data_IF_897231876891
#
_entry.id   IF_897231876891
#
_cell.length_a   1.000
_cell.length_b   1.000
_cell.length_c   1.000
_cell.angle_alpha   90.00
_cell.angle_beta   90.00
_cell.angle_gamma   90.00
#
_symmetry.space_group_name_H-M   'P 1'
#
loop_
_entity.id
_entity.type
_entity.pdbx_description
1 polymer ?
#
# COMPACT_ATOMS: atom_id res chain seq x y z
N UNK A 1 -38.81 7.56 3.99
CA UNK A 1 -37.15 7.91 3.54
C UNK A 1 -36.52 9.04 2.75
N UNK A 2 -35.53 9.48 3.43
CA UNK A 2 -35.19 10.85 2.61
C UNK A 2 -33.18 10.26 2.34
N UNK A 3 -32.89 10.60 1.54
CA UNK A 3 -31.29 10.41 1.46
C UNK A 3 -30.10 11.61 1.86
N UNK A 4 -29.58 11.73 2.55
CA UNK A 4 -28.25 12.88 2.56
C UNK A 4 -27.39 12.42 2.24
N UNK A 5 -27.19 13.28 1.05
CA UNK A 5 -25.63 13.23 0.31
C UNK A 5 -24.64 14.14 0.14
N UNK A 6 -23.63 13.76 1.02
CA UNK A 6 -22.59 14.27 1.14
C UNK A 6 -21.37 14.49 -0.24
N UNK A 7 -21.09 15.59 -0.38
CA UNK A 7 -20.74 15.42 -1.69
C UNK A 7 -19.09 17.02 -1.37
N UNK A 8 -17.93 16.97 -2.43
CA UNK A 8 -17.26 17.74 -1.83
C UNK A 8 -17.64 19.22 -2.77
N UNK A 9 -17.59 20.31 -2.01
CA UNK A 9 -17.78 21.39 -2.19
C UNK A 9 -17.93 22.41 -2.99
N UNK A 10 -16.34 22.07 -3.94
CA UNK A 10 -15.50 22.31 -4.81
C UNK A 10 -15.70 21.90 -6.45
N UNK A 11 -16.03 20.27 -6.13
CA UNK A 11 -16.45 19.46 -7.47
C UNK A 11 -17.66 18.94 -7.62
N UNK A 12 -18.54 18.87 -6.71
CA UNK A 12 -19.89 18.09 -6.49
C UNK A 12 -19.49 16.91 -6.87
N UNK A 13 -18.50 16.29 -6.32
CA UNK A 13 -18.40 14.44 -6.31
C UNK A 13 -19.01 14.57 -5.20
N UNK A 14 -19.79 13.57 -5.10
CA UNK A 14 -20.45 12.64 -4.13
C UNK A 14 -19.69 11.96 -3.27
N UNK A 15 -19.49 11.83 -1.96
CA UNK A 15 -18.44 11.11 -1.25
C UNK A 15 -18.89 10.17 -0.41
N UNK A 16 -20.18 9.92 0.05
CA UNK A 16 -21.09 9.53 1.14
C UNK A 16 -22.43 9.79 0.64
N UNK A 17 -23.69 8.59 1.01
CA UNK A 17 -25.01 8.63 1.32
C UNK A 17 -25.57 8.32 2.40
N UNK A 18 -26.26 8.70 3.31
CA UNK A 18 -27.17 8.06 4.26
C UNK A 18 -28.42 7.84 3.64
N UNK A 19 -28.87 6.94 3.86
CA UNK A 19 -30.65 6.70 3.96
C UNK A 19 -31.17 6.40 5.15
N UNK A 20 -32.35 7.46 5.58
CA UNK A 20 -32.78 7.02 6.70
C UNK A 20 -34.27 7.88 6.62
N UNK A 21 -34.75 7.80 7.70
CA UNK A 21 -36.30 8.47 8.30
C UNK A 21 -36.25 10.25 8.29
N UNK A 22 -34.66 10.58 9.08
CA UNK A 22 -34.81 11.79 9.25
C UNK A 22 -32.78 12.13 8.31
N UNK A 23 -32.46 13.44 8.39
CA UNK A 23 -30.85 13.93 7.94
C UNK A 23 -29.94 13.44 8.51
N UNK A 24 -28.87 13.02 7.55
CA UNK A 24 -27.91 12.74 8.57
C UNK A 24 -27.02 14.44 8.81
N UNK A 25 -26.05 14.31 9.92
CA UNK A 25 -25.17 15.60 10.05
C UNK A 25 -24.10 15.20 9.91
N UNK A 26 -22.98 15.80 9.89
CA UNK A 26 -22.03 15.56 9.64
C UNK A 26 -21.10 14.88 11.31
N UNK A 27 -21.81 15.19 12.07
CA UNK A 27 -21.34 13.96 13.53
C UNK A 27 -21.47 12.41 12.76
N UNK A 28 -22.23 12.28 11.51
CA UNK A 28 -21.53 10.80 11.38
C UNK A 28 -20.63 10.26 10.94
N UNK A 29 -19.46 10.88 11.00
CA UNK A 29 -18.05 11.18 10.67
C UNK A 29 -17.76 10.90 11.72
N UNK A 30 -18.40 10.87 13.12
CA UNK A 30 -17.46 11.05 14.10
C UNK A 30 -16.46 11.54 14.56
N UNK A 31 -15.11 10.94 15.24
CA UNK A 31 -13.91 11.89 15.42
C UNK A 31 -13.30 12.92 14.24
N UNK A 32 -13.98 12.66 12.31
CA UNK A 32 -13.05 13.62 11.63
C UNK A 32 -14.66 14.63 11.33
N UNK A 33 -15.00 14.84 12.03
CA UNK A 33 -16.20 15.95 11.89
C UNK A 33 -16.27 16.96 11.13
N UNK A 34 -15.11 17.72 11.90
CA UNK A 34 -14.76 18.86 11.57
C UNK A 34 -13.97 18.90 10.76
N UNK A 35 -12.78 18.00 10.06
CA UNK A 35 -11.96 17.59 8.96
C UNK A 35 -12.90 17.97 7.57
N UNK A 36 -14.20 16.95 7.65
CA UNK A 36 -15.58 17.29 6.95
C UNK A 36 -16.16 18.11 6.28
N UNK A 37 -16.19 18.57 7.53
CA UNK A 37 -16.96 19.58 7.51
C UNK A 37 -15.95 20.81 6.53
N UNK A 38 -15.26 21.11 6.95
CA UNK A 38 -14.18 22.04 6.04
C UNK A 38 -14.47 21.44 4.57
N UNK A 39 -14.43 20.35 3.77
CA UNK A 39 -14.45 19.55 2.57
C UNK A 39 -15.73 19.42 1.79
N UNK A 40 -16.14 18.50 2.88
CA UNK A 40 -17.69 18.45 2.06
C UNK A 40 -18.78 19.82 2.71
N UNK A 41 -20.27 19.63 2.03
CA UNK A 41 -21.06 19.98 1.81
C UNK A 41 -22.19 18.88 1.93
N UNK A 42 -23.48 19.55 2.11
CA UNK A 42 -24.64 18.17 1.98
C UNK A 42 -26.04 18.67 1.29
N UNK A 43 -27.27 17.83 0.78
CA UNK A 43 -27.86 18.29 0.38
C UNK A 43 -28.85 16.76 0.78
N UNK A 44 -30.06 17.06 0.49
CA UNK A 44 -31.33 16.52 1.19
C UNK A 44 -31.91 15.58 -0.34
N UNK A 45 -32.05 14.66 -0.35
CA UNK A 45 -32.92 14.39 -1.60
C UNK A 45 -34.23 13.08 -1.48
N UNK A 46 -35.09 13.34 -2.24
CA UNK A 46 -36.28 12.12 -1.21
C UNK A 46 -35.65 10.79 -2.35
N UNK A 47 -36.13 9.68 -1.20
CA UNK A 47 -35.12 7.69 -1.82
C UNK A 47 -36.04 8.13 -2.52
N UNK A 48 -34.94 7.73 -3.54
CA UNK A 48 -34.74 6.70 -5.08
C UNK A 48 -33.84 5.19 -4.65
N UNK A 49 -34.81 4.79 -5.80
CA UNK A 49 -34.05 3.45 -5.36
C UNK A 49 -32.82 3.27 -6.34
N UNK A 50 -32.83 3.71 -7.73
CA UNK A 50 -31.98 3.46 -8.60
C UNK A 50 -31.21 4.54 -8.37
N UNK A 51 -31.04 6.01 -8.27
CA UNK A 51 -29.94 6.61 -7.05
C UNK A 51 -29.05 6.05 -6.04
N UNK A 52 -29.64 5.55 -5.10
CA UNK A 52 -29.18 5.07 -3.48
C UNK A 52 -28.35 3.66 -4.28
N UNK A 53 -28.46 2.73 -5.32
CA UNK A 53 -27.79 1.62 -5.97
C UNK A 53 -26.73 2.21 -6.56
N UNK A 54 -26.79 3.17 -7.50
CA UNK A 54 -25.63 3.62 -8.32
C UNK A 54 -25.38 5.16 -8.01
N UNK A 55 -25.18 5.61 -6.85
CA UNK A 55 -24.98 7.05 -6.40
C UNK A 55 -23.67 7.46 -6.90
N UNK A 56 -22.75 6.26 -7.30
CA UNK A 56 -21.88 6.82 -8.13
C UNK A 56 -21.66 7.25 -9.68
N UNK A 57 -22.66 7.28 -10.10
CA UNK A 57 -23.21 7.82 -11.69
C UNK A 57 -23.20 8.59 -11.11
N UNK A 58 -23.75 9.58 -10.41
CA UNK A 58 -24.34 11.23 -10.16
C UNK A 58 -22.87 11.96 -9.65
N UNK A 59 -23.41 13.16 -9.74
CA UNK A 59 -22.47 14.38 -8.80
C UNK A 59 -23.50 15.45 -8.89
N UNK A 60 -23.55 16.24 -7.86
CA UNK A 60 -24.41 17.41 -7.01
C UNK A 60 -23.42 18.74 -8.19
N UNK A 61 -24.44 19.25 -8.75
CA UNK A 61 -24.24 20.33 -10.18
C UNK A 61 -24.27 21.91 -8.59
N UNK A 62 -23.28 22.77 -8.66
CA UNK A 62 -22.94 23.60 -7.56
C UNK A 62 -23.44 24.51 -7.45
N UNK A 63 -24.22 24.84 -8.39
CA UNK A 63 -25.23 26.26 -8.87
C UNK A 63 -26.32 25.73 -8.50
N UNK A 64 -26.88 24.85 -9.16
CA UNK A 64 -28.65 24.43 -8.60
C UNK A 64 -29.21 23.51 -7.32
N UNK A 65 -27.91 22.83 -7.02
CA UNK A 65 -27.76 22.25 -5.80
C UNK A 65 -28.59 21.26 -5.85
N UNK A 66 -28.46 20.34 -6.86
CA UNK A 66 -29.68 19.11 -7.54
C UNK A 66 -28.58 17.76 -8.09
N UNK A 67 -28.98 16.62 -8.04
CA UNK A 67 -28.63 15.64 -8.47
C UNK A 67 -28.37 15.64 -9.78
N UNK A 68 -27.34 15.66 -10.32
CA UNK A 68 -27.23 15.25 -11.98
C UNK A 68 -26.45 13.81 -12.27
N UNK A 69 -26.69 13.49 -13.55
CA UNK A 69 -25.63 12.22 -13.87
C UNK A 69 -24.59 12.57 -14.34
N UNK A 70 -23.49 12.32 -13.69
CA UNK A 70 -22.09 12.47 -14.54
C UNK A 70 -21.94 12.16 -16.27
N UNK A 71 -21.12 12.72 -16.92
CA UNK A 71 -21.40 12.74 -17.63
C UNK A 71 -20.42 10.59 -18.26
N UNK A 72 -20.41 9.92 -19.47
CA UNK A 72 -20.16 8.71 -19.26
C UNK A 72 -18.41 9.08 -18.89
N UNK A 73 -17.64 9.96 -19.51
CA UNK A 73 -15.82 9.82 -19.68
C UNK A 73 -16.12 10.68 -18.29
N UNK A 74 -16.82 11.22 -16.77
CA UNK A 74 -16.70 11.57 -15.77
C UNK A 74 -16.17 10.54 -15.56
N UNK A 75 -17.36 9.37 -15.18
CA UNK A 75 -17.32 8.23 -14.77
C UNK A 75 -16.41 7.15 -15.07
N UNK A 76 -16.03 6.92 -16.14
CA UNK A 76 -14.75 6.20 -16.72
C UNK A 76 -13.73 6.61 -15.63
N UNK A 77 -13.44 8.14 -16.05
CA UNK A 77 -12.38 8.43 -15.18
C UNK A 77 -11.80 8.29 -14.10
N UNK A 78 -12.77 8.38 -13.28
CA UNK A 78 -12.91 8.05 -11.42
C UNK A 78 -13.05 7.08 -11.43
N UNK A 79 -13.55 5.57 -12.06
CA UNK A 79 -13.73 4.11 -11.89
C UNK A 79 -12.40 4.04 -12.13
N UNK A 80 -11.71 4.84 -13.32
CA UNK A 80 -10.23 4.46 -14.01
C UNK A 80 -9.12 4.36 -12.59
N UNK A 81 -9.58 6.13 -11.99
CA UNK A 81 -8.72 6.03 -10.76
C UNK A 81 -8.63 5.21 -9.31
N UNK A 82 -10.02 5.01 -9.12
CA UNK A 82 -10.00 4.03 -8.26
C UNK A 82 -9.38 2.67 -8.51
N UNK A 83 -9.54 2.33 -9.38
CA UNK A 83 -9.11 0.95 -9.68
C UNK A 83 -7.19 0.78 -9.69
N UNK A 84 -6.85 2.16 -10.24
CA UNK A 84 -5.38 1.43 -9.86
C UNK A 84 -4.86 2.38 -8.81
N UNK A 85 -5.89 2.93 -7.76
CA UNK A 85 -5.45 2.69 -6.41
C UNK A 85 -5.44 1.87 -5.63
N UNK A 86 -6.65 0.61 -6.47
CA UNK A 86 -6.70 -0.26 -5.25
C UNK A 86 -5.43 -1.28 -5.80
N UNK A 87 -5.25 -1.41 -7.18
CA UNK A 87 -4.03 -2.66 -8.03
C UNK A 87 -2.82 -1.98 -7.62
N UNK A 88 -2.66 -0.86 -6.84
CA UNK A 88 -1.27 -0.37 -6.61
C UNK A 88 -1.27 -0.97 -4.87
N UNK A 89 -2.04 -0.87 -4.38
CA UNK A 89 -2.19 -1.22 -3.10
C UNK A 89 -2.43 -2.92 -2.95
N UNK A 90 -2.90 -3.34 -3.58
CA UNK A 90 -2.85 -5.01 -3.78
C UNK A 90 -1.61 -5.50 -4.56
N UNK A 91 -1.01 -4.96 -5.04
CA UNK A 91 0.68 -4.93 -5.90
C UNK A 91 1.49 -4.73 -4.16
N UNK A 92 1.47 -3.92 -3.18
CA UNK A 92 2.19 -3.73 -2.12
C UNK A 92 1.86 -4.91 -1.06
N UNK A 93 0.42 -5.09 -1.03
CA UNK A 93 0.36 -6.35 -0.41
C UNK A 93 0.92 -7.86 -0.73
N UNK A 94 0.72 -7.78 -1.97
CA UNK A 94 1.59 -9.38 -2.83
C UNK A 94 2.61 -9.00 -2.67
N UNK A 95 3.67 -7.84 -2.34
CA UNK A 95 5.06 -8.26 -2.38
C UNK A 95 5.31 -8.30 -0.42
N UNK A 96 4.67 -7.81 0.40
CA UNK A 96 4.60 -8.15 1.74
C UNK A 96 4.46 -9.44 1.93
N UNK A 97 3.31 -10.21 1.38
CA UNK A 97 3.01 -11.61 1.30
C UNK A 97 4.06 -12.42 0.97
N UNK A 98 4.54 -11.86 -0.40
CA UNK A 98 6.49 -12.88 -1.07
C UNK A 98 7.45 -12.83 0.01
N UNK A 99 7.62 -11.23 0.28
CA UNK A 99 8.50 -11.39 1.40
C UNK A 99 8.73 -11.87 3.01
N UNK A 100 7.09 -12.40 3.59
CA UNK A 100 6.87 -13.08 4.00
C UNK A 100 7.11 -14.81 4.10
N UNK A 101 6.47 -14.91 2.94
CA UNK A 101 6.39 -16.32 2.65
C UNK A 101 7.82 -17.22 1.67
N UNK A 102 8.65 -16.09 1.51
CA UNK A 102 10.32 -16.67 1.22
C UNK A 102 11.41 -15.81 1.93
N UNK A 103 11.35 -16.41 2.86
CA UNK A 103 12.94 -15.99 3.81
C UNK A 103 14.17 -16.23 3.08
N UNK A 104 14.90 -15.34 3.64
CA UNK A 104 16.65 -15.61 2.92
C UNK A 104 16.95 -16.30 3.48
N UNK A 105 18.45 -17.04 2.53
CA UNK A 105 18.85 -18.00 3.31
C UNK A 105 20.12 -17.43 3.32
N UNK A 106 20.63 -17.37 4.37
CA UNK A 106 22.27 -17.02 4.71
C UNK A 106 22.81 -17.55 5.58
N UNK A 107 24.26 -17.59 5.19
CA UNK A 107 25.47 -18.13 5.97
C UNK A 107 26.32 -17.18 6.72
N UNK A 108 25.16 -16.14 7.30
CA UNK A 108 26.07 -15.02 8.21
C UNK A 108 26.46 -15.52 9.66
N UNK A 109 25.15 -17.00 10.35
CA UNK A 109 25.96 -16.99 11.47
C UNK A 109 25.98 -18.50 11.53
N UNK A 110 24.88 -19.02 10.83
CA UNK A 110 25.47 -20.51 10.43
C UNK A 110 26.09 -20.90 9.25
N UNK A 111 27.89 -20.45 9.21
CA UNK A 111 28.57 -20.73 8.30
C UNK A 111 28.21 -22.37 7.25
N UNK A 112 28.24 -23.32 8.42
CA UNK A 112 27.93 -24.75 7.64
C UNK A 112 26.30 -24.80 6.72
N UNK A 113 25.43 -24.44 7.77
CA UNK A 113 24.34 -24.90 6.76
C UNK A 113 23.29 -23.48 6.47
N UNK A 114 23.80 -22.96 7.05
CA UNK A 114 23.32 -21.77 6.81
C UNK A 114 21.61 -21.14 7.27
N UNK A 115 21.24 -19.96 7.69
CA UNK A 115 20.15 -20.28 8.65
C UNK A 115 18.56 -19.06 7.15
N UNK A 116 17.50 -19.14 7.63
CA UNK A 116 16.20 -18.74 6.53
C UNK A 116 16.09 -17.55 7.90
N UNK A 117 16.25 -16.46 6.99
CA UNK A 117 15.44 -15.21 8.39
C UNK A 117 14.63 -14.21 6.75
N UNK A 118 13.50 -13.88 7.83
CA UNK A 118 12.56 -13.36 7.42
C UNK A 118 12.56 -12.19 6.76
N UNK A 119 12.31 -11.26 5.60
CA UNK A 119 12.64 -10.15 5.31
C UNK A 119 11.74 -8.95 5.10
N UNK A 120 10.45 -9.13 5.59
CA UNK A 120 9.92 -8.09 6.31
C UNK A 120 9.84 -6.55 6.29
N UNK A 121 9.69 -5.80 5.85
CA UNK A 121 9.90 -4.15 5.90
C UNK A 121 10.12 -4.58 7.67
N UNK A 122 9.50 -4.73 9.13
CA UNK A 122 9.26 -5.00 9.85
C UNK A 122 10.63 -5.51 10.61
N UNK A 123 11.31 -6.66 10.14
CA UNK A 123 12.39 -6.94 10.74
C UNK A 123 13.48 -6.29 10.04
N UNK A 124 13.58 -5.75 8.58
CA UNK A 124 14.81 -5.08 8.38
C UNK A 124 14.74 -3.84 9.26
N UNK A 125 13.69 -2.98 9.31
CA UNK A 125 13.49 -2.09 10.39
C UNK A 125 14.51 -2.08 12.23
N UNK A 126 13.75 -3.22 12.32
CA UNK A 126 14.23 -3.77 13.41
C UNK A 126 15.70 -4.11 13.47
N UNK A 127 16.45 -4.82 12.43
CA UNK A 127 17.50 -4.93 12.51
C UNK A 127 18.44 -3.70 12.36
N UNK A 128 18.32 -3.12 11.44
CA UNK A 128 18.51 -1.87 11.91
C UNK A 128 18.85 -0.57 12.76
N UNK A 129 17.48 -1.00 13.41
CA UNK A 129 17.56 -0.12 14.85
C UNK A 129 18.33 -0.80 15.75
N UNK A 130 18.50 -2.14 15.64
CA UNK A 130 19.44 -2.74 16.78
C UNK A 130 20.74 -2.33 16.58
N UNK A 131 21.21 -2.59 14.79
CA UNK A 131 22.58 -2.22 14.52
C UNK A 131 22.66 -0.61 15.15
N UNK A 132 21.57 0.07 15.05
CA UNK A 132 22.42 1.99 15.17
C UNK A 132 22.31 1.80 16.82
N UNK A 133 21.30 0.94 17.61
CA UNK A 133 21.40 1.31 19.29
C UNK A 133 22.63 0.44 19.83
N UNK A 134 23.48 -0.45 18.90
CA UNK A 134 24.39 -1.10 19.34
C UNK A 134 25.40 -0.17 19.04
N UNK A 135 25.83 0.15 17.91
CA UNK A 135 26.85 1.58 17.70
C UNK A 135 26.70 2.85 18.59
N UNK A 136 25.69 3.21 19.47
CA UNK A 136 25.43 4.39 20.15
C UNK A 136 25.66 3.84 21.43
N UNK A 137 25.86 2.37 21.90
CA UNK A 137 26.22 1.90 23.24
C UNK A 137 27.75 1.97 23.37
N UNK A 138 28.25 1.79 22.14
CA UNK A 138 29.70 1.63 22.26
C UNK A 138 30.40 2.59 22.44
N UNK A 139 29.48 3.53 21.36
CA UNK A 139 30.31 4.92 21.42
C UNK A 139 29.94 5.46 22.91
N UNK A 140 28.98 5.23 23.93
CA UNK A 140 28.80 5.52 25.59
C UNK A 140 30.17 4.96 26.38
N UNK A 141 30.45 3.81 25.60
CA UNK A 141 30.88 2.96 26.66
C UNK A 141 30.08 1.81 27.73
N UNK A 142 29.02 1.83 26.81
CA UNK A 142 28.06 0.44 27.51
C UNK A 142 28.44 -0.65 26.87
N UNK A 143 28.26 -1.81 27.59
CA UNK A 143 28.33 -3.57 26.74
C UNK A 143 26.51 -3.32 26.06
N UNK A 144 26.67 -4.02 25.26
CA UNK A 144 25.08 -4.39 24.42
C UNK A 144 25.18 -5.86 23.78
N UNK A 145 24.50 -6.68 24.25
CA UNK A 145 24.16 -7.83 23.56
C UNK A 145 23.73 -7.80 22.31
N UNK A 146 23.96 -7.95 21.21
CA UNK A 146 22.96 -8.61 19.98
C UNK A 146 22.89 -9.55 20.22
N UNK A 147 20.98 -9.85 19.73
CA UNK A 147 20.58 -11.10 19.87
C UNK A 147 19.10 -10.96 18.67
N UNK A 148 19.65 -11.90 17.59
CA UNK A 148 18.42 -12.38 16.55
C UNK A 148 18.05 -14.03 16.57
N UNK A 149 16.94 -13.58 15.19
CA UNK A 149 16.52 -15.19 15.29
C UNK A 149 16.84 -15.37 14.29
N UNK A 150 16.56 -16.80 13.53
CA UNK A 150 16.41 -17.28 12.19
C UNK A 150 14.53 -17.64 12.68
N UNK A 151 14.54 -17.26 11.03
CA UNK A 151 13.17 -17.73 11.01
C UNK A 151 12.04 -18.90 11.74
N UNK A 152 11.23 -18.44 12.65
CA UNK A 152 10.81 -19.60 13.33
C UNK A 152 11.52 -20.28 14.52
N UNK A 153 12.66 -19.82 14.68
CA UNK A 153 13.63 -20.29 15.94
C UNK A 153 13.76 -19.32 17.10
N UNK A 154 14.24 -19.34 17.82
CA UNK A 154 14.29 -18.93 19.04
C UNK A 154 15.65 -17.98 19.11
N UNK A 155 15.31 -16.62 19.77
CA UNK A 155 16.87 -15.46 19.38
C UNK A 155 18.13 -16.14 20.46
N UNK A 156 19.15 -15.85 19.50
CA UNK A 156 20.30 -16.16 19.83
C UNK A 156 21.64 -15.27 19.72
N UNK A 157 22.82 -15.51 20.24
CA UNK A 157 23.50 -14.33 20.40
C UNK A 157 24.43 -13.89 18.90
N UNK A 158 24.58 -12.88 18.27
CA UNK A 158 24.92 -12.99 17.55
C UNK A 158 26.32 -11.40 17.71
N UNK A 159 27.31 -11.91 16.59
CA UNK A 159 28.10 -10.64 16.49
C UNK A 159 27.43 -9.39 15.77
N UNK A 160 28.22 -8.53 15.74
CA UNK A 160 28.43 -7.41 14.96
C UNK A 160 28.34 -7.55 13.44
N UNK A 161 29.50 -8.56 13.45
CA UNK A 161 30.22 -8.76 11.68
C UNK A 161 28.90 -9.43 11.53
N UNK A 162 28.24 -10.17 12.08
CA UNK A 162 27.11 -11.16 11.44
C UNK A 162 26.06 -10.61 11.04
N UNK A 163 25.41 -9.79 12.36
CA UNK A 163 24.16 -8.48 11.86
C UNK A 163 24.55 -7.88 10.45
N UNK A 164 25.68 -7.38 10.80
CA UNK A 164 25.81 -6.10 9.59
C UNK A 164 25.77 -6.91 8.45
N UNK A 165 26.69 -8.45 7.97
CA UNK A 165 26.46 -8.59 6.91
C UNK A 165 25.26 -9.06 6.77
N UNK A 166 24.10 -10.16 7.71
CA UNK A 166 22.68 -10.57 7.42
C UNK A 166 21.59 -8.96 6.85
N UNK A 167 22.38 -7.92 7.14
CA UNK A 167 21.59 -6.47 6.90
C UNK A 167 21.91 -6.38 5.61
N UNK A 168 23.25 -6.57 5.01
CA UNK A 168 23.65 -6.55 3.48
C UNK A 168 23.07 -7.40 2.90
N UNK A 169 23.09 -8.16 2.89
CA UNK A 169 22.59 -9.55 2.39
C UNK A 169 21.12 -9.88 2.17
N UNK A 170 20.34 -9.21 3.38
CA UNK A 170 18.64 -8.71 3.32
C UNK A 170 18.64 -7.34 2.36
N UNK A 171 19.26 -6.10 2.12
CA UNK A 171 19.17 -4.90 1.50
C UNK A 171 19.61 -5.88 -0.41
N UNK A 172 20.77 -6.78 -0.45
CA UNK A 172 20.53 -6.98 -1.88
C UNK A 172 18.91 -8.06 -1.66
N UNK A 173 18.54 -8.59 -1.31
CA UNK A 173 17.54 -9.80 -1.69
C UNK A 173 16.53 -8.88 -1.90
N UNK A 174 16.26 -7.91 -0.59
CA UNK A 174 14.95 -6.82 -1.48
C UNK A 174 15.06 -6.25 -2.26
N UNK A 175 16.13 -5.60 -2.66
CA UNK A 175 16.12 -4.39 -3.22
C UNK A 175 15.39 -4.62 -4.63
N UNK A 176 15.61 -5.42 -5.54
CA UNK A 176 14.92 -6.03 -6.71
C UNK A 176 13.12 -6.18 -6.32
N UNK A 177 13.33 -7.10 -5.34
CA UNK A 177 11.53 -6.84 -4.83
C UNK A 177 11.04 -5.95 -5.30
N UNK A 178 11.58 -4.61 -4.35
CA UNK A 178 10.97 -3.65 -4.21
C UNK A 178 10.84 -2.72 -5.63
N UNK A 179 11.61 -2.45 -6.19
CA UNK A 179 11.85 -1.82 -7.95
C UNK A 179 11.08 -2.61 -8.58
N UNK A 180 10.39 -3.71 -8.58
CA UNK A 180 9.71 -4.53 -9.26
C UNK A 180 8.18 -3.92 -8.82
N UNK A 181 7.46 -3.80 -7.58
CA UNK A 181 7.15 -3.03 -7.28
C UNK A 181 6.66 -1.83 -7.78
N UNK A 182 7.60 -0.73 -7.52
CA UNK A 182 7.60 0.50 -8.36
C UNK A 182 7.58 0.10 -9.89
N UNK A 183 8.29 -0.82 -10.11
CA UNK A 183 8.01 -0.74 -11.51
C UNK A 183 5.88 -0.93 -12.04
N UNK A 184 5.38 -1.73 -11.56
CA UNK A 184 4.13 -2.37 -11.58
C UNK A 184 3.74 -1.03 -11.37
N UNK A 185 3.49 -0.06 -10.02
CA UNK A 185 3.14 1.30 -9.83
C UNK A 185 3.39 2.12 -11.22
N UNK A 186 3.92 2.11 -11.37
CA UNK A 186 4.63 3.33 -12.59
C UNK A 186 3.33 2.70 -13.37
N UNK A 187 3.89 1.54 -13.99
CA UNK A 187 3.08 0.81 -15.21
C UNK A 187 1.18 0.99 -15.08
N UNK A 188 1.18 1.01 -13.72
CA UNK A 188 -0.60 1.16 -13.23
C UNK A 188 -0.92 2.26 -13.65
N UNK A 189 0.04 3.30 -13.19
CA UNK A 189 -0.15 4.88 -13.16
C UNK A 189 -0.67 5.50 -14.50
N UNK A 190 0.54 4.39 -15.61
CA UNK A 190 0.42 4.88 -17.11
C UNK A 190 -0.91 4.31 -17.84
N UNK A 191 -1.19 3.16 -17.20
CA UNK A 191 -2.61 2.94 -18.50
C UNK A 191 -3.53 3.91 -18.37
N UNK A 192 -4.67 4.23 -18.73
CA UNK A 192 -6.14 4.59 -18.76
C UNK A 192 -7.32 4.07 -19.38
N UNK A 193 -7.35 2.78 -19.21
CA UNK A 193 -8.10 2.03 -19.58
C UNK A 193 -8.60 0.85 -18.75
N UNK A 194 -9.81 0.64 -18.43
CA UNK A 194 -9.98 -0.77 -17.70
C UNK A 194 -9.82 -2.23 -18.15
N UNK A 195 -9.36 -1.82 -19.19
CA UNK A 195 -9.01 -3.15 -19.82
C UNK A 195 -7.53 -3.64 -19.84
N UNK A 196 -7.45 -2.86 -19.83
CA UNK A 196 -5.48 -2.88 -19.65
C UNK A 196 -5.13 -2.90 -18.02
N UNK A 197 -6.36 -1.98 -17.14
CA UNK A 197 -5.61 -2.15 -15.82
C UNK A 197 -5.97 -3.80 -15.25
N UNK A 198 -7.37 -4.60 -16.33
CA UNK A 198 -7.52 -6.21 -15.72
C UNK A 198 -6.38 -6.60 -16.46
N UNK A 199 -5.24 -6.22 -16.84
CA UNK A 199 -4.57 -7.26 -17.21
C UNK A 199 -3.24 -7.40 -16.92
N UNK A 200 -3.03 -6.35 -16.07
CA UNK A 200 -1.62 -6.25 -15.35
C UNK A 200 -1.44 -6.95 -14.69
N UNK A 201 -0.54 -7.80 -14.13
CA UNK A 201 0.05 -8.74 -13.31
C UNK A 201 0.65 -8.28 -12.57
N UNK A 202 0.11 -7.94 -11.25
CA UNK A 202 0.36 -7.46 -9.80
C UNK A 202 1.35 -8.42 -8.70
N UNK A 203 1.36 -10.08 -9.25
CA UNK A 203 1.18 -11.46 -8.13
C UNK A 203 3.06 -11.15 -8.16
N UNK A 204 3.42 -11.46 -7.26
CA UNK A 204 5.01 -11.77 -6.87
C UNK A 204 5.03 -13.33 -6.92
N UNK A 205 4.79 -14.15 -7.77
CA UNK A 205 5.98 -15.55 -8.16
C UNK A 205 7.35 -15.77 -8.47
N UNK A 206 7.88 -16.83 -7.67
CA UNK A 206 9.14 -16.68 -8.24
C UNK A 206 9.20 -16.93 -9.99
N UNK A 207 8.63 -17.08 -11.03
CA UNK A 207 8.98 -16.90 -11.52
C UNK A 207 9.35 -15.60 -12.44
N UNK A 208 8.08 -14.86 -11.78
CA UNK A 208 8.19 -13.24 -12.67
C UNK A 208 8.89 -12.87 -11.68
N UNK A 209 9.19 -13.00 -10.31
CA UNK A 209 10.71 -12.29 -9.53
C UNK A 209 11.99 -12.26 -10.44
N UNK A 210 12.44 -14.16 -11.10
CA UNK A 210 13.25 -14.04 -11.31
C UNK A 210 14.12 -13.43 -12.65
N UNK A 211 12.55 -13.44 -13.36
CA UNK A 211 12.31 -12.44 -15.24
C UNK A 211 12.24 -11.52 -14.58
N UNK A 212 12.13 -10.88 -14.11
CA UNK A 212 12.15 -9.35 -13.43
C UNK A 212 13.59 -9.06 -12.90
N UNK A 213 14.25 -9.68 -11.83
CA UNK A 213 16.02 -9.51 -11.62
C UNK A 213 16.62 -9.77 -13.02
N UNK A 214 16.31 -10.71 -14.06
CA UNK A 214 17.05 -10.52 -15.27
C UNK A 214 16.99 -9.60 -15.87
N UNK A 215 16.11 -8.81 -15.97
CA UNK A 215 15.66 -7.70 -16.75
C UNK A 215 16.09 -6.23 -15.84
N UNK A 216 16.21 -6.25 -14.60
CA UNK A 216 16.65 -5.47 -14.03
C UNK A 216 18.40 -5.31 -14.28
N UNK A 217 19.36 -6.30 -13.81
CA UNK A 217 20.39 -6.74 -14.00
C UNK A 217 21.09 -6.27 -15.61
N UNK A 218 20.26 -6.24 -16.54
CA UNK A 218 20.46 -5.59 -17.83
C UNK A 218 20.37 -4.33 -18.12
N UNK A 219 19.41 -4.10 -17.35
CA UNK A 219 19.73 -2.53 -17.06
C UNK A 219 20.36 -1.65 -16.45
N UNK A 220 21.17 -2.59 -15.52
CA UNK A 220 22.51 -2.12 -14.61
C UNK A 220 23.42 -2.26 -15.15
N UNK A 221 23.47 -2.79 -16.07
CA UNK A 221 24.83 -3.41 -17.01
C UNK A 221 25.16 -3.17 -17.97
N UNK A 222 24.18 -2.57 -18.46
CA UNK A 222 24.04 -1.58 -19.96
C UNK A 222 24.37 -2.73 -21.40
N UNK A 223 23.96 -4.14 -20.74
CA UNK A 223 24.11 -4.98 -21.71
C UNK A 223 22.65 -4.94 -22.52
#
# INVERSE_FOLDING_TARGET
MIVTVFYNKTTGVIKNIYVAEMEADFNFFGDKEEEFRLILDKIIVDYDIEFTYNWYDYKVDLDTKTLVKKEKDENASEIIKILKEDLILKSKENLAKYLQTHPLKSYCHNKTEGGYYNCTQEKQNTLATLLLSHTIATNLGQEDVLTWNETEEMCEVYTLEELSQLALEMKEYVKPLVSMQQYIEATIRALNTQQELKSINIEFTDEAVENFKKQFNSILTGD
#
